data_IF_968780914722
#
_entry.id   IF_968780914722
#
_cell.length_a   1.000
_cell.length_b   1.000
_cell.length_c   1.000
_cell.angle_alpha   90.00
_cell.angle_beta   90.00
_cell.angle_gamma   90.00
#
_symmetry.space_group_name_H-M   'P 1'
#
loop_
_entity.id
_entity.type
_entity.pdbx_description
1 polymer ?
#
# COMPACT_ATOMS: atom_id res chain seq x y z
N UNK A 1 -33.75 -42.26 81.04
CA UNK A 1 -34.42 -42.22 79.68
C UNK A 1 -34.94 -41.26 78.50
N UNK A 2 -33.95 -41.38 77.93
CA UNK A 2 -33.43 -39.48 77.02
C UNK A 2 -32.88 -39.86 75.99
N UNK A 3 -33.80 -40.11 74.42
CA UNK A 3 -32.87 -40.42 73.43
C UNK A 3 -32.66 -39.25 72.78
N UNK A 4 -30.96 -39.18 72.43
CA UNK A 4 -30.75 -38.28 71.59
C UNK A 4 -30.39 -38.47 70.63
N UNK A 5 -31.32 -38.42 68.93
CA UNK A 5 -31.13 -37.81 67.70
C UNK A 5 -30.44 -37.46 67.30
N UNK A 6 -29.18 -37.95 67.08
CA UNK A 6 -27.66 -36.94 66.25
C UNK A 6 -28.47 -36.77 64.98
N UNK A 7 -28.23 -35.44 64.37
CA UNK A 7 -28.30 -35.07 62.74
C UNK A 7 -27.25 -35.03 62.14
N UNK A 8 -27.26 -35.48 61.05
CA UNK A 8 -25.84 -35.34 60.15
C UNK A 8 -26.18 -34.04 59.39
N UNK A 9 -24.57 -33.47 59.78
CA UNK A 9 -25.06 -31.83 58.88
C UNK A 9 -24.44 -32.03 57.92
N UNK A 10 -24.83 -32.17 56.50
CA UNK A 10 -24.43 -32.56 55.37
C UNK A 10 -23.48 -30.58 55.14
N UNK A 11 -22.50 -30.68 55.06
CA UNK A 11 -21.44 -29.65 54.39
C UNK A 11 -21.82 -29.49 52.98
N UNK A 12 -22.24 -28.80 52.53
CA UNK A 12 -21.56 -28.27 51.21
C UNK A 12 -21.06 -27.55 50.76
N UNK A 13 -20.04 -28.24 50.00
CA UNK A 13 -18.97 -27.88 49.29
C UNK A 13 -19.40 -26.99 48.56
N UNK A 14 -19.25 -25.65 48.23
CA UNK A 14 -19.52 -24.79 46.97
C UNK A 14 -18.09 -24.37 46.05
N UNK A 15 -17.75 -25.57 44.94
CA UNK A 15 -16.57 -25.16 44.24
C UNK A 15 -16.93 -23.93 43.54
N UNK A 16 -16.22 -23.07 43.89
CA UNK A 16 -15.95 -21.62 43.19
C UNK A 16 -15.28 -21.81 42.14
N UNK A 17 -15.70 -22.13 41.24
CA UNK A 17 -14.92 -21.88 39.70
C UNK A 17 -14.92 -20.49 39.58
N UNK A 18 -13.23 -20.35 39.64
CA UNK A 18 -12.52 -19.33 39.08
C UNK A 18 -12.20 -19.31 37.40
N UNK A 19 -13.37 -18.55 37.06
CA UNK A 19 -13.25 -17.81 35.80
C UNK A 19 -11.93 -17.28 35.66
N UNK A 20 -10.91 -17.85 35.07
CA UNK A 20 -9.10 -17.42 34.64
C UNK A 20 -10.25 -16.55 33.55
N UNK A 21 -10.54 -14.97 33.18
CA UNK A 21 -10.89 -14.27 32.07
C UNK A 21 -9.10 -14.09 31.94
N UNK A 22 -8.81 -15.32 30.67
CA UNK A 22 -7.74 -14.86 29.70
C UNK A 22 -7.72 -13.26 29.29
N UNK A 23 -7.31 -12.73 29.72
CA UNK A 23 -6.94 -11.40 29.00
C UNK A 23 -5.91 -11.55 27.85
N UNK A 24 -7.12 -11.52 26.66
CA UNK A 24 -5.69 -12.06 25.48
C UNK A 24 -4.94 -10.50 24.77
N UNK A 25 -3.57 -10.88 25.17
CA UNK A 25 -2.20 -10.41 25.46
C UNK A 25 -2.69 -9.01 24.11
N UNK A 26 -2.98 -8.07 24.15
CA UNK A 26 -2.63 -7.30 22.83
C UNK A 26 -1.58 -7.14 22.54
N UNK A 27 -1.13 -7.84 21.19
CA UNK A 27 0.07 -7.56 20.55
C UNK A 27 0.81 -6.22 20.25
N UNK A 28 1.86 -6.74 20.61
CA UNK A 28 2.70 -5.05 20.02
C UNK A 28 1.59 -4.34 18.94
N UNK A 29 2.19 -2.83 19.44
CA UNK A 29 1.73 -2.12 18.00
C UNK A 29 2.81 -1.00 17.97
N UNK A 30 3.36 -0.69 16.76
CA UNK A 30 4.49 -0.03 16.20
C UNK A 30 3.77 1.50 15.48
N UNK A 31 3.82 2.33 16.18
CA UNK A 31 3.74 4.00 14.94
C UNK A 31 5.00 4.23 14.64
N UNK A 32 5.25 4.60 13.14
CA UNK A 32 6.60 5.28 12.69
C UNK A 32 6.22 6.18 11.33
N UNK A 33 7.27 7.29 11.62
CA UNK A 33 7.41 8.27 11.19
C UNK A 33 8.54 8.72 10.40
N UNK A 34 8.23 8.12 9.05
CA UNK A 34 9.83 8.47 8.05
C UNK A 34 9.74 9.67 7.20
N UNK A 35 10.28 11.09 7.89
CA UNK A 35 10.15 12.54 7.58
C UNK A 35 11.64 12.38 6.79
N UNK A 36 12.68 11.59 6.45
CA UNK A 36 13.66 11.43 5.52
C UNK A 36 13.42 10.19 4.56
N UNK A 37 13.34 10.25 3.62
CA UNK A 37 14.12 9.23 2.81
C UNK A 37 15.10 8.78 2.24
N UNK A 38 15.69 7.60 2.33
CA UNK A 38 16.97 7.23 2.12
C UNK A 38 17.67 7.43 0.50
N UNK A 39 16.13 7.66 -0.54
CA UNK A 39 16.51 7.55 -1.80
C UNK A 39 14.98 8.12 -2.37
N UNK A 40 15.53 8.88 -2.99
CA UNK A 40 13.87 9.73 -3.81
C UNK A 40 14.32 10.14 -4.76
N UNK A 41 13.99 9.70 -6.48
CA UNK A 41 14.70 9.74 -7.32
C UNK A 41 13.91 9.65 -8.28
N UNK A 42 14.23 10.76 -9.48
CA UNK A 42 13.37 10.50 -10.54
C UNK A 42 14.35 9.82 -11.53
N UNK A 43 13.02 8.71 -11.71
CA UNK A 43 13.39 7.85 -12.37
C UNK A 43 12.70 7.98 -14.33
N UNK A 44 14.01 8.50 -14.62
CA UNK A 44 13.63 8.30 -16.35
C UNK A 44 14.81 8.29 -16.74
N UNK A 45 14.89 8.47 -18.27
CA UNK A 45 16.00 7.73 -19.33
C UNK A 45 16.72 8.53 -19.05
N UNK A 46 16.41 10.20 -19.54
CA UNK A 46 17.40 11.55 -19.55
C UNK A 46 17.64 11.83 -18.27
N UNK A 47 17.69 11.17 -17.10
CA UNK A 47 17.99 12.22 -15.53
C UNK A 47 19.71 10.98 -15.54
N UNK A 48 20.58 12.10 -16.37
CA UNK A 48 22.08 12.16 -16.18
C UNK A 48 22.42 12.54 -14.52
N UNK A 49 21.49 13.38 -13.76
CA UNK A 49 22.37 13.31 -12.55
C UNK A 49 21.05 13.06 -11.14
N UNK A 50 20.94 11.45 -11.25
CA UNK A 50 20.22 11.10 -10.39
C UNK A 50 20.66 11.33 -8.79
N UNK A 51 20.10 11.72 -7.83
CA UNK A 51 20.54 11.88 -6.76
C UNK A 51 21.21 13.45 -6.78
N UNK A 52 20.65 14.14 -7.56
CA UNK A 52 20.80 15.80 -7.76
C UNK A 52 19.59 16.37 -7.85
N UNK A 53 18.60 16.11 -8.46
CA UNK A 53 17.59 16.70 -8.91
C UNK A 53 16.50 17.06 -7.55
N UNK A 54 15.87 18.61 -7.88
CA UNK A 54 14.95 19.21 -6.86
C UNK A 54 14.07 18.38 -7.07
N UNK A 55 13.68 18.03 -7.81
CA UNK A 55 12.00 17.23 -8.26
C UNK A 55 12.25 16.47 -9.10
N UNK A 56 11.34 15.28 -8.92
CA UNK A 56 10.73 13.98 -9.55
C UNK A 56 9.16 14.49 -10.11
N UNK A 57 9.11 14.17 -11.45
CA UNK A 57 8.04 14.25 -12.68
C UNK A 57 7.50 13.05 -12.25
N UNK A 58 6.18 12.77 -13.10
CA UNK A 58 5.26 11.84 -13.20
C UNK A 58 4.83 12.49 -14.47
N UNK A 59 5.24 11.20 -15.67
CA UNK A 59 4.17 11.28 -16.20
C UNK A 59 4.21 10.02 -17.62
N UNK A 60 3.62 10.22 -18.95
CA UNK A 60 2.87 8.71 -19.53
C UNK A 60 4.04 9.51 -20.98
N UNK A 61 4.22 8.58 -21.87
CA UNK A 61 4.79 8.93 -22.93
C UNK A 61 3.72 8.68 -24.00
N UNK A 62 3.51 9.56 -25.05
CA UNK A 62 2.72 9.60 -26.27
C UNK A 62 2.06 7.93 -26.63
N UNK A 63 0.67 7.90 -26.60
CA UNK A 63 0.16 6.93 -26.79
C UNK A 63 0.08 6.23 -27.78
N UNK A 64 0.80 4.58 -28.00
CA UNK A 64 1.29 4.57 -29.12
C UNK A 64 2.36 4.33 -29.65
N UNK A 65 3.25 5.30 -29.01
CA UNK A 65 4.77 5.27 -29.03
C UNK A 65 5.49 4.16 -29.25
N UNK A 66 6.54 3.46 -30.16
CA UNK A 66 7.21 2.39 -30.39
C UNK A 66 8.06 2.27 -28.94
N UNK A 67 8.84 3.76 -28.63
CA UNK A 67 9.58 3.71 -27.52
C UNK A 67 9.62 4.52 -26.05
N UNK A 68 9.88 4.61 -25.40
CA UNK A 68 9.33 4.88 -23.48
C UNK A 68 8.45 3.58 -23.24
N UNK A 69 8.65 3.98 -21.66
CA UNK A 69 7.58 3.66 -20.76
C UNK A 69 6.38 3.91 -20.93
N UNK A 70 4.51 3.50 -21.04
CA UNK A 70 3.30 4.38 -20.64
C UNK A 70 3.45 4.75 -19.61
N UNK A 71 4.02 4.62 -18.75
CA UNK A 71 4.90 5.89 -17.81
C UNK A 71 5.68 5.86 -17.43
N UNK A 72 6.19 7.02 -18.39
CA UNK A 72 7.69 7.22 -18.36
C UNK A 72 8.04 8.08 -17.27
N UNK A 73 7.70 8.94 -17.24
CA UNK A 73 8.46 9.74 -16.08
C UNK A 73 7.95 9.02 -14.12
N UNK A 74 8.39 8.59 -13.81
CA UNK A 74 8.39 7.83 -12.49
C UNK A 74 9.17 8.54 -10.90
N UNK A 75 8.47 8.65 -9.84
CA UNK A 75 9.23 8.87 -8.71
C UNK A 75 9.27 7.35 -7.83
N UNK A 76 10.75 7.54 -7.59
CA UNK A 76 10.96 6.26 -6.79
C UNK A 76 11.09 7.02 -5.31
N UNK A 77 10.51 6.32 -4.00
CA UNK A 77 11.48 6.82 -2.81
C UNK A 77 11.08 5.62 -2.13
N UNK A 78 12.55 5.50 -1.28
CA UNK A 78 12.78 4.82 0.17
C UNK A 78 13.00 4.83 1.20
N UNK A 79 12.43 4.31 2.34
CA UNK A 79 12.97 4.70 3.80
C UNK A 79 13.39 3.38 4.57
N UNK A 80 14.52 4.06 5.38
CA UNK A 80 15.01 2.60 6.12
C UNK A 80 14.01 2.34 7.26
N UNK A 81 13.25 1.47 7.15
CA UNK A 81 12.53 1.37 8.09
C UNK A 81 12.46 0.37 9.33
N UNK A 82 13.58 -0.36 9.16
CA UNK A 82 13.79 -1.16 10.35
C UNK A 82 14.76 -0.08 11.48
N UNK A 83 14.84 1.41 11.24
CA UNK A 83 15.06 2.10 12.61
C UNK A 83 14.08 2.18 13.32
N UNK A 84 12.78 1.88 12.88
CA UNK A 84 11.35 2.33 13.24
C UNK A 84 10.40 1.13 14.16
N UNK A 85 10.68 0.13 12.92
CA UNK A 85 9.82 -1.15 12.67
C UNK A 85 10.68 -2.04 12.77
N UNK A 86 10.06 -3.34 14.00
CA UNK A 86 10.63 -4.64 13.37
C UNK A 86 11.22 -5.31 12.50
N UNK A 87 12.19 -5.57 12.07
CA UNK A 87 12.87 -6.97 10.80
C UNK A 87 13.19 -7.91 11.46
N UNK A 88 13.18 -9.01 10.38
CA UNK A 88 13.53 -10.44 10.87
C UNK A 88 11.58 -11.25 11.46
N UNK A 89 10.88 -10.65 11.54
CA UNK A 89 9.34 -10.96 11.67
C UNK A 89 8.23 -11.55 11.12
N UNK A 90 9.02 -11.20 9.12
CA UNK A 90 8.11 -12.32 8.56
C UNK A 90 6.78 -12.12 8.72
N UNK A 91 5.80 -13.04 8.51
CA UNK A 91 4.86 -13.03 8.73
C UNK A 91 4.04 -12.64 9.91
N UNK A 92 4.71 -12.12 10.64
CA UNK A 92 4.30 -12.07 12.55
C UNK A 92 3.84 -10.74 12.43
N UNK A 93 3.61 -9.92 11.08
CA UNK A 93 3.46 -8.51 11.39
C UNK A 93 2.36 -8.03 10.67
N UNK A 94 1.03 -7.17 10.68
CA UNK A 94 0.33 -6.84 10.11
C UNK A 94 0.19 -5.25 10.35
N UNK A 95 0.24 -4.25 9.06
CA UNK A 95 0.36 -2.85 8.72
C UNK A 95 -1.15 -2.76 8.84
N UNK A 96 -1.45 -1.89 9.27
CA UNK A 96 -2.84 -1.65 9.68
C UNK A 96 -2.69 -0.34 9.08
N UNK A 97 -1.84 1.06 8.89
CA UNK A 97 -1.90 1.60 8.17
C UNK A 97 -0.46 2.43 7.24
N UNK A 98 -0.81 2.49 6.32
CA UNK A 98 0.66 2.92 5.75
C UNK A 98 0.09 4.41 4.51
N UNK A 99 0.89 5.54 4.67
CA UNK A 99 0.66 6.49 4.05
C UNK A 99 1.98 6.98 3.76
N UNK A 100 2.17 7.68 2.21
CA UNK A 100 3.17 8.08 1.83
C UNK A 100 2.73 10.06 1.39
N UNK A 101 3.03 10.75 1.96
CA UNK A 101 3.23 12.01 1.52
C UNK A 101 4.31 12.16 0.56
N UNK A 102 4.10 13.59 -0.31
CA UNK A 102 4.93 14.22 -1.07
C UNK A 102 4.34 15.56 -1.39
N UNK A 103 5.32 16.64 -1.27
CA UNK A 103 4.87 18.20 -1.77
C UNK A 103 4.81 18.53 -2.76
N UNK A 104 3.67 18.63 -3.62
CA UNK A 104 3.70 19.18 -5.11
C UNK A 104 5.13 20.64 -5.68
N UNK A 105 6.10 19.92 -6.33
CA UNK A 105 7.02 21.14 -6.69
C UNK A 105 6.69 22.18 -7.87
N UNK A 106 5.80 21.74 -8.90
CA UNK A 106 5.44 22.65 -9.37
C UNK A 106 4.18 23.48 -9.18
N UNK A 107 4.16 24.66 -9.83
CA UNK A 107 2.48 25.21 -9.57
C UNK A 107 1.79 25.05 -10.30
N UNK A 108 0.56 25.00 -10.49
CA UNK A 108 -0.56 25.11 -11.46
C UNK A 108 -0.46 24.38 -12.94
N UNK A 109 0.47 22.98 -12.69
CA UNK A 109 0.94 22.39 -13.89
C UNK A 109 -0.01 21.08 -13.91
N UNK A 110 -0.63 20.93 -12.74
CA UNK A 110 -1.88 19.86 -13.73
C UNK A 110 -3.20 20.09 -13.07
N UNK A 111 -3.87 19.10 -13.29
CA UNK A 111 -5.34 19.00 -12.82
C UNK A 111 -5.63 18.34 -11.89
N UNK A 112 -5.91 18.30 -10.64
CA UNK A 112 -6.01 17.41 -9.72
C UNK A 112 -7.70 16.66 -10.03
N UNK A 113 -7.12 15.49 -10.04
CA UNK A 113 -8.46 13.68 -10.36
C UNK A 113 -7.55 13.06 -9.12
N UNK A 114 -8.52 12.69 -8.07
CA UNK A 114 -8.18 12.03 -7.20
C UNK A 114 -9.17 10.56 -7.52
N UNK A 115 -9.40 10.17 -8.45
CA UNK A 115 -10.56 9.34 -9.33
C UNK A 115 -9.54 8.29 -9.96
N UNK A 116 -9.91 6.83 -10.04
CA UNK A 116 -9.29 6.26 -10.71
C UNK A 116 -9.40 5.92 -11.98
N UNK A 117 -8.59 6.16 -13.12
CA UNK A 117 -9.28 5.68 -14.35
C UNK A 117 -8.99 4.29 -14.60
N UNK A 118 -9.79 4.41 -15.82
CA UNK A 118 -9.38 2.94 -16.71
C UNK A 118 -8.38 3.22 -17.39
N UNK A 119 -7.51 2.37 -17.65
CA UNK A 119 -6.47 2.08 -18.84
C UNK A 119 -6.71 2.22 -19.89
N UNK A 120 -8.12 1.81 -20.28
CA UNK A 120 -8.59 2.53 -21.81
C UNK A 120 -8.65 3.97 -22.03
N UNK A 121 -8.59 4.79 -21.09
CA UNK A 121 -8.80 6.30 -21.33
C UNK A 121 -7.25 6.35 -21.75
N UNK A 122 -6.40 5.61 -21.41
CA UNK A 122 -4.77 6.78 -22.27
C UNK A 122 -4.42 5.66 -23.46
N UNK A 123 -5.52 4.96 -24.45
CA UNK A 123 -5.42 4.38 -25.65
C UNK A 123 -5.14 5.50 -26.35
N UNK A 124 -4.58 5.28 -28.00
CA UNK A 124 -3.83 6.45 -28.81
C UNK A 124 -5.81 6.98 -29.10
N UNK A 125 -6.08 7.85 -29.90
CA UNK A 125 -7.04 8.34 -30.38
C UNK A 125 -8.29 7.42 -31.25
N UNK A 126 -7.46 7.09 -32.17
CA UNK A 126 -8.01 5.96 -33.02
C UNK A 126 -8.01 4.41 -32.26
N UNK A 127 -7.39 4.03 -31.29
CA UNK A 127 -7.34 2.59 -30.65
C UNK A 127 -8.76 2.15 -30.07
N UNK A 128 -9.11 0.83 -31.14
CA UNK A 128 -10.31 0.59 -31.13
C UNK A 128 -11.35 0.14 -29.57
N UNK A 129 -10.42 -0.28 -28.75
CA UNK A 129 -10.48 -0.26 -26.94
C UNK A 129 -10.38 0.91 -26.44
N UNK A 130 -10.37 2.33 -27.05
CA UNK A 130 -10.04 3.43 -26.56
C UNK A 130 -11.99 3.92 -25.86
N UNK A 131 -11.40 4.68 -24.65
CA UNK A 131 -12.85 4.88 -23.99
C UNK A 131 -12.70 6.24 -23.38
N UNK A 132 -13.69 7.17 -23.87
CA UNK A 132 -13.73 8.59 -23.07
C UNK A 132 -13.39 8.17 -21.42
N UNK A 133 -12.34 9.78 -21.13
CA UNK A 133 -12.50 9.89 -20.38
C UNK A 133 -13.12 11.12 -19.30
N UNK A 134 -14.29 10.75 -18.63
CA UNK A 134 -15.11 11.85 -18.23
C UNK A 134 -15.49 12.56 -17.17
N UNK A 135 -13.62 12.90 -16.41
CA UNK A 135 -13.63 13.91 -15.47
C UNK A 135 -12.74 14.71 -16.18
N UNK A 136 -11.82 15.86 -14.78
CA UNK A 136 -11.04 16.52 -15.57
C UNK A 136 -9.70 16.10 -14.86
N UNK A 137 -8.29 15.60 -15.87
CA UNK A 137 -7.13 15.66 -15.22
C UNK A 137 -6.77 14.58 -15.30
N UNK A 138 -5.61 13.59 -14.85
CA UNK A 138 -5.23 12.35 -14.66
C UNK A 138 -4.76 12.11 -13.57
N UNK A 139 -4.93 11.04 -12.90
CA UNK A 139 -4.90 10.23 -11.02
C UNK A 139 -3.07 10.12 -11.15
N UNK A 140 -2.57 10.46 -9.79
CA UNK A 140 -1.52 10.52 -10.23
C UNK A 140 -1.24 9.33 -8.98
N UNK A 141 -0.90 8.10 -9.21
CA UNK A 141 -1.27 6.75 -8.28
C UNK A 141 0.34 5.79 -8.05
N UNK A 142 -0.05 5.51 -6.94
CA UNK A 142 1.15 5.25 -5.50
C UNK A 142 0.96 3.67 -6.25
N UNK A 143 2.33 3.09 -6.08
CA UNK A 143 2.66 1.26 -6.66
C UNK A 143 4.15 0.97 -5.16
N UNK A 144 4.34 -0.19 -5.64
CA UNK A 144 5.39 -0.74 -5.15
C UNK A 144 6.24 -0.58 -6.06
N UNK A 145 7.60 -1.06 -5.83
CA UNK A 145 8.40 -0.97 -6.86
C UNK A 145 9.38 -2.57 -7.23
N UNK A 146 9.49 -3.11 -8.83
CA UNK A 146 10.29 -4.55 -8.67
C UNK A 146 11.27 -3.82 -9.15
N UNK A 147 11.99 -4.40 -9.01
CA UNK A 147 14.03 -4.56 -9.99
C UNK A 147 14.17 -5.59 -10.70
N UNK A 148 14.83 -5.56 -11.52
CA UNK A 148 15.43 -6.59 -12.79
C UNK A 148 16.79 -6.39 -12.36
N UNK A 149 17.55 -7.38 -13.60
CA UNK A 149 18.83 -7.54 -14.18
C UNK A 149 20.07 -7.61 -12.84
N UNK A 150 19.08 -8.38 -11.33
CA UNK A 150 20.08 -8.36 -10.36
C UNK A 150 19.99 -7.54 -9.11
N UNK A 151 19.43 -6.10 -9.63
CA UNK A 151 19.21 -5.61 -8.74
C UNK A 151 17.69 -6.10 -7.13
N UNK A 152 18.09 -5.67 -6.18
CA UNK A 152 16.83 -5.54 -5.33
C UNK A 152 16.93 -4.31 -4.62
N UNK A 153 16.10 -4.38 -3.18
CA UNK A 153 15.44 -3.47 -2.77
C UNK A 153 17.13 -3.37 -1.79
N UNK A 154 17.53 -4.20 -1.53
CA UNK A 154 19.13 -4.25 -0.55
C UNK A 154 20.13 -3.65 -1.57
N UNK A 155 20.21 -3.79 -2.91
CA UNK A 155 21.36 -3.08 -3.73
C UNK A 155 21.23 -2.04 -4.10
N UNK A 156 19.89 -1.59 -4.72
CA UNK A 156 19.25 -0.65 -5.24
C UNK A 156 19.53 1.05 -5.08
N UNK A 157 20.66 1.46 -5.40
CA UNK A 157 20.91 2.87 -5.15
C UNK A 157 20.22 3.73 -5.53
N UNK A 158 20.69 5.22 -5.08
CA UNK A 158 20.15 6.20 -5.81
C UNK A 158 20.89 6.73 -6.93
N UNK A 159 22.12 6.60 -7.17
CA UNK A 159 23.19 6.40 -8.39
C UNK A 159 23.12 5.10 -9.34
N UNK A 160 22.14 3.96 -8.74
CA UNK A 160 22.00 3.18 -9.35
C UNK A 160 21.69 3.13 -10.98
N UNK A 161 22.32 2.38 -12.15
CA UNK A 161 21.74 3.07 -13.62
C UNK A 161 20.12 2.95 -13.69
N UNK A 162 19.81 3.61 -14.60
CA UNK A 162 18.49 3.01 -15.57
C UNK A 162 18.00 2.25 -15.90
N UNK A 163 19.13 1.49 -16.41
CA UNK A 163 18.94 0.10 -17.54
C UNK A 163 20.03 -0.41 -17.21
N UNK A 164 20.50 -1.74 -17.79
CA UNK A 164 21.40 -2.56 -18.14
C UNK A 164 22.33 -2.18 -19.09
N UNK A 165 23.68 -2.17 -18.82
CA UNK A 165 24.63 -1.69 -19.44
C UNK A 165 24.61 -2.29 -20.73
N UNK A 166 24.43 -1.77 -22.03
CA UNK A 166 24.48 -2.12 -23.59
C UNK A 166 22.61 -1.85 -23.86
N UNK A 167 21.69 -1.83 -23.29
CA UNK A 167 20.61 -1.67 -23.58
C UNK A 167 20.15 -0.36 -23.65
N UNK A 168 19.47 0.07 -24.45
CA UNK A 168 18.71 1.18 -24.77
C UNK A 168 17.97 1.30 -24.62
N UNK A 169 18.21 2.78 -23.55
CA UNK A 169 17.36 3.03 -22.22
C UNK A 169 16.11 3.72 -22.79
N UNK A 170 15.74 4.06 -24.49
CA UNK A 170 14.47 4.57 -24.70
C UNK A 170 13.70 3.34 -25.57
N UNK A 171 13.92 2.09 -25.52
CA UNK A 171 13.49 0.80 -25.56
C UNK A 171 12.21 0.23 -24.09
N UNK A 172 11.38 0.45 -23.93
CA UNK A 172 10.46 0.31 -23.26
C UNK A 172 10.62 -0.99 -22.35
N UNK A 173 10.05 -1.35 -20.94
CA UNK A 173 10.70 -2.24 -19.98
C UNK A 173 11.28 -2.53 -19.63
N UNK A 174 12.94 -1.57 -19.71
CA UNK A 174 13.91 -1.59 -19.43
C UNK A 174 14.87 -1.21 -18.27
N UNK A 175 13.89 -0.57 -17.10
CA UNK A 175 14.60 0.14 -16.40
C UNK A 175 14.93 -0.86 -14.95
N UNK A 176 15.72 -0.75 -14.34
CA UNK A 176 16.49 -1.48 -13.44
C UNK A 176 15.03 -1.64 -11.84
N UNK A 177 14.79 -0.54 -12.10
CA UNK A 177 13.75 -0.43 -11.32
C UNK A 177 12.20 0.30 -11.28
N UNK A 178 11.11 -0.44 -11.06
CA UNK A 178 9.89 -0.19 -11.90
C UNK A 178 8.36 0.23 -11.27
N UNK A 179 7.41 0.72 -11.32
CA UNK A 179 6.13 0.41 -10.84
C UNK A 179 5.87 -0.85 -10.67
N UNK A 180 5.54 -1.24 -9.81
CA UNK A 180 4.75 -2.74 -9.35
C UNK A 180 3.85 -2.87 -8.81
N UNK A 181 3.00 -3.75 -9.19
CA UNK A 181 1.91 -4.57 -7.87
C UNK A 181 2.29 -5.54 -7.85
N UNK A 182 1.73 -6.38 -6.53
CA UNK A 182 2.13 -7.49 -6.20
C UNK A 182 0.91 -8.68 -5.79
N UNK A 183 0.71 -9.21 -6.42
CA UNK A 183 -0.51 -10.27 -5.93
C UNK A 183 -0.57 -11.01 -4.41
N UNK A 184 -1.29 -11.57 -3.72
CA UNK A 184 -1.28 -12.47 -2.58
C UNK A 184 -0.40 -13.64 -2.52
N UNK A 185 0.09 -14.19 -3.95
CA UNK A 185 1.13 -14.97 -3.91
C UNK A 185 3.03 -14.79 -4.00
N UNK A 186 2.84 -13.16 -3.79
CA UNK A 186 3.97 -12.75 -4.06
C UNK A 186 4.60 -12.31 -5.64
N UNK A 187 3.68 -12.77 -6.43
CA UNK A 187 4.08 -12.41 -8.00
C UNK A 187 4.29 -10.84 -8.17
N UNK A 188 5.42 -10.11 -8.46
CA UNK A 188 5.33 -9.03 -8.91
C UNK A 188 5.38 -9.04 -10.36
N UNK A 189 4.27 -7.66 -10.92
CA UNK A 189 4.21 -7.33 -12.00
C UNK A 189 4.10 -5.92 -12.46
N UNK A 190 5.11 -5.63 -13.30
CA UNK A 190 5.92 -4.25 -14.02
C UNK A 190 4.27 -3.38 -14.32
N UNK A 191 3.68 -2.52 -13.82
CA UNK A 191 2.62 -1.97 -14.56
C UNK A 191 3.04 -0.09 -15.50
N UNK A 192 4.64 -0.36 -15.61
CA UNK A 192 5.22 0.45 -16.44
C UNK A 192 4.47 0.58 -17.91
N UNK A 193 4.29 -0.04 -18.56
CA UNK A 193 3.47 -0.59 -19.65
C UNK A 193 1.98 -1.18 -19.67
N UNK A 194 1.37 -0.82 -18.52
CA UNK A 194 -0.12 -1.49 -18.49
C UNK A 194 -1.32 -0.83 -19.37
N UNK A 195 -0.93 0.06 -20.07
CA UNK A 195 -1.81 0.70 -21.27
C UNK A 195 -1.27 -0.19 -22.81
N UNK A 196 -0.15 -0.26 -22.71
CA UNK A 196 0.28 -1.25 -23.89
C UNK A 196 -0.13 -2.44 -24.08
N UNK A 197 0.28 -2.99 -22.90
CA UNK A 197 -0.27 -4.41 -22.28
C UNK A 197 -1.48 -4.67 -21.75
N UNK A 198 -2.36 -3.95 -22.14
CA UNK A 198 -3.74 -3.74 -21.95
C UNK A 198 -4.38 -4.52 -21.13
N UNK A 199 -3.67 -3.97 -19.39
CA UNK A 199 -4.21 -4.40 -18.29
C UNK A 199 -4.61 -3.10 -17.63
N UNK A 200 -5.59 -3.27 -16.79
CA UNK A 200 -5.75 -2.58 -15.23
C UNK A 200 -5.10 -2.68 -14.09
N UNK A 201 -3.95 -2.34 -13.74
CA UNK A 201 -3.26 -2.97 -12.76
C UNK A 201 -4.12 -1.58 -11.41
N UNK A 202 -4.71 -2.53 -10.61
CA UNK A 202 -5.02 -1.52 -9.14
C UNK A 202 -3.83 -1.03 -8.30
N UNK A 203 -4.02 0.31 -8.64
CA UNK A 203 -3.12 0.95 -7.77
C UNK A 203 -3.30 1.00 -6.59
N UNK A 204 -2.07 1.01 -5.45
CA UNK A 204 -2.51 0.94 -4.28
C UNK A 204 -2.76 1.92 -3.32
N UNK A 205 -2.94 3.16 -3.77
CA UNK A 205 -3.56 4.48 -3.65
C UNK A 205 -3.16 5.45 -5.03
N UNK A 206 -4.51 6.44 -5.47
CA UNK A 206 -4.41 7.73 -5.97
C UNK A 206 -4.35 8.76 -5.06
N UNK A 207 -3.59 9.30 -5.68
CA UNK A 207 -2.84 11.08 -4.82
C UNK A 207 -4.20 11.22 -4.55
N UNK A 208 -4.20 11.60 -2.85
CA UNK A 208 -5.13 12.96 -2.48
C UNK A 208 -4.76 14.36 -2.24
N UNK A 209 -5.44 15.24 -2.54
CA UNK A 209 -5.20 16.87 -1.70
C UNK A 209 -6.24 17.52 -1.45
N UNK A 210 -6.43 17.69 0.37
CA UNK A 210 -7.11 18.00 1.37
C UNK A 210 -7.76 19.48 0.82
N UNK A 211 -6.99 20.29 0.26
CA UNK A 211 -7.53 21.67 -0.02
C UNK A 211 -7.38 22.11 -1.73
N UNK A 212 -7.75 21.49 -2.23
CA UNK A 212 -7.83 21.23 -3.80
C UNK A 212 -9.03 20.60 -4.16
N UNK A 213 -9.95 21.33 -5.23
CA UNK A 213 -10.98 20.61 -5.57
C UNK A 213 -10.81 20.06 -6.46
N UNK A 214 -11.12 18.59 -7.01
CA UNK A 214 -11.26 17.83 -8.01
C UNK A 214 -11.37 18.62 -9.58
N UNK A 215 -10.79 18.80 -10.08
CA UNK A 215 -10.44 19.57 -11.91
C UNK A 215 -10.10 20.90 -11.47
N UNK A 216 -9.52 21.19 -10.52
CA UNK A 216 -8.79 22.22 -10.23
C UNK A 216 -7.22 22.32 -10.72
N UNK A 217 -6.55 22.87 -11.06
CA UNK A 217 -5.45 22.94 -11.27
C UNK A 217 -4.74 23.00 -9.56
N UNK A 218 -3.61 22.65 -9.65
CA UNK A 218 -2.65 22.07 -8.05
C UNK A 218 -1.68 23.21 -7.96
N UNK A 219 -1.60 24.18 -6.94
CA UNK A 219 -0.99 24.76 -6.43
C UNK A 219 0.58 24.14 -5.80
N UNK A 220 1.77 24.77 -6.11
CA UNK A 220 2.95 24.06 -5.70
C UNK A 220 2.93 24.24 -4.01
N UNK A 221 3.44 23.29 -3.18
CA UNK A 221 3.43 23.47 -1.75
C UNK A 221 2.46 22.80 -1.51
N UNK A 222 1.56 22.57 -1.89
CA UNK A 222 0.43 21.33 -1.78
C UNK A 222 0.91 19.73 -1.44
N UNK A 223 0.69 19.31 0.00
CA UNK A 223 0.45 17.78 0.00
C UNK A 223 -0.48 16.83 -0.41
N UNK A 224 0.30 16.03 -1.68
CA UNK A 224 -0.36 15.29 -1.86
C UNK A 224 -0.01 13.59 -0.82
N UNK A 225 -0.98 12.77 -0.79
CA UNK A 225 -1.21 11.70 0.47
C UNK A 225 -1.80 10.55 -0.61
N UNK A 226 -1.45 9.54 -0.07
CA UNK A 226 -1.32 8.29 -0.51
C UNK A 226 -1.75 7.24 0.55
N UNK A 227 -2.44 7.34 0.60
CA UNK A 227 -3.35 5.91 1.87
C UNK A 227 -3.34 4.65 1.13
N UNK A 228 -2.35 3.73 1.68
CA UNK A 228 -2.32 2.78 0.94
C UNK A 228 -3.19 1.69 1.20
N UNK A 229 -3.82 0.87 0.14
CA UNK A 229 -4.70 -0.36 0.06
C UNK A 229 -4.44 -1.23 1.23
N UNK A 230 -4.19 -1.16 2.93
CA UNK A 230 -3.17 -2.23 3.00
C UNK A 230 -4.16 -3.61 3.35
N UNK A 231 -5.37 -3.60 3.48
CA UNK A 231 -6.43 -5.07 3.23
C UNK A 231 -6.35 -5.45 1.95
N UNK A 232 -5.27 -5.16 0.88
CA UNK A 232 -5.24 -6.07 0.03
C UNK A 232 -3.67 -6.88 0.44
N UNK A 233 -4.48 -7.94 0.12
CA UNK A 233 -3.30 -8.94 0.29
C UNK A 233 -2.17 -9.45 -0.43
N UNK A 234 -2.02 -8.63 -1.35
CA UNK A 234 -1.08 -8.36 -2.35
C UNK A 234 0.19 -7.27 -1.52
N UNK A 235 -0.70 -6.00 -1.15
CA UNK A 235 0.08 -4.79 -0.68
C UNK A 235 0.49 -5.11 0.74
N UNK A 236 -0.16 -5.62 1.53
CA UNK A 236 0.12 -6.52 3.12
C UNK A 236 1.29 -7.15 2.79
N UNK A 237 1.45 -7.96 1.90
CA UNK A 237 2.46 -8.70 1.61
C UNK A 237 3.84 -7.83 1.59
N UNK A 238 3.78 -7.31 0.67
CA UNK A 238 5.15 -6.46 -0.39
C UNK A 238 5.24 -4.98 1.31
N UNK A 239 4.28 -5.08 2.14
CA UNK A 239 4.48 -3.87 3.22
C UNK A 239 5.47 -4.53 4.03
N UNK A 240 4.71 -5.59 4.12
CA UNK A 240 5.57 -6.77 5.18
C UNK A 240 7.03 -6.99 4.80
N UNK A 241 7.30 -7.59 3.65
CA UNK A 241 8.37 -7.52 3.35
C UNK A 241 9.98 -7.05 3.39
N UNK A 242 9.02 -5.49 3.23
CA UNK A 242 9.70 -4.10 2.73
C UNK A 242 10.36 -3.96 4.32
N UNK A 243 9.38 -4.11 5.14
CA UNK A 243 9.88 -3.80 6.76
C UNK A 243 10.65 -4.75 7.05
N UNK A 244 10.48 -6.25 6.97
CA UNK A 244 11.26 -7.32 7.31
C UNK A 244 12.80 -6.83 6.87
N UNK A 245 12.45 -6.48 5.38
CA UNK A 245 13.84 -6.25 5.47
C UNK A 245 14.52 -5.20 5.40
N UNK A 246 14.27 -4.34 6.50
CA UNK A 246 14.26 -2.78 6.53
C UNK A 246 14.39 -1.73 5.70
N UNK A 247 13.78 -1.90 4.48
CA UNK A 247 13.84 -0.68 3.59
C UNK A 247 12.75 -0.81 2.84
N UNK A 248 11.53 0.32 2.74
CA UNK A 248 10.60 -0.10 1.90
C UNK A 248 10.49 0.79 0.41
N UNK A 249 10.17 0.00 -0.67
CA UNK A 249 10.42 1.55 -1.31
C UNK A 249 8.54 1.79 -2.17
N UNK A 250 8.17 2.63 -2.44
CA UNK A 250 7.06 2.74 -3.15
C UNK A 250 7.41 3.32 -5.06
N UNK A 251 6.47 3.80 -5.57
CA UNK A 251 6.58 4.41 -6.41
C UNK A 251 5.77 5.01 -6.66
N UNK A 252 5.78 6.69 -7.16
CA UNK A 252 4.77 7.76 -7.54
C UNK A 252 4.79 7.91 -9.08
N UNK A 253 3.43 7.37 -10.13
CA UNK A 253 3.52 7.46 -11.41
C UNK A 253 2.41 8.14 -12.03
N UNK A 254 2.26 8.84 -12.82
CA UNK A 254 0.97 9.01 -13.51
C UNK A 254 1.10 8.57 -15.16
N UNK A 255 -0.16 8.91 -15.30
CA UNK A 255 -0.27 8.72 -17.39
C UNK A 255 -0.37 10.02 -18.18
N UNK A 256 -0.65 11.40 -17.08
CA UNK A 256 -0.47 13.00 -17.97
C UNK A 256 0.31 12.76 -19.15
N UNK A 257 0.10 12.93 -20.05
CA UNK A 257 0.21 12.81 -21.33
C UNK A 257 1.27 14.04 -21.47
N UNK A 258 2.98 13.74 -21.60
CA UNK A 258 3.88 14.60 -22.37
C UNK A 258 4.26 14.52 -23.56
N UNK A 259 4.16 15.10 -24.58
CA UNK A 259 4.86 15.33 -25.88
C UNK A 259 6.20 15.87 -25.66
N UNK A 260 7.17 14.92 -25.77
CA UNK A 260 8.82 15.60 -25.96
C UNK A 260 9.37 16.18 -24.25
N UNK A 261 8.96 15.77 -23.63
CA UNK A 261 8.73 16.44 -22.23
C UNK A 261 8.38 17.98 -22.43
N UNK A 262 7.61 18.23 -23.11
CA UNK A 262 7.04 19.69 -23.57
C UNK A 262 5.40 19.25 -22.87
N UNK A 263 4.97 20.05 -21.47
CA UNK A 263 3.94 20.57 -21.08
C UNK A 263 3.42 20.19 -20.04
N UNK A 264 2.74 20.34 -19.13
CA UNK A 264 2.09 20.53 -17.97
C UNK A 264 1.96 19.13 -17.00
N UNK A 265 2.83 18.72 -16.11
CA UNK A 265 2.18 17.60 -15.17
C UNK A 265 3.08 17.47 -13.80
N UNK A 266 2.59 16.63 -12.78
CA UNK A 266 2.69 16.22 -11.90
C UNK A 266 4.23 16.56 -11.43
N UNK A 267 5.44 16.92 -10.46
CA UNK A 267 6.11 16.72 -10.32
C UNK A 267 6.07 17.40 -8.61
N UNK A 268 7.00 16.66 -7.62
CA UNK A 268 7.14 16.50 -6.21
C UNK A 268 8.38 16.86 -5.81
N UNK A 269 8.48 17.24 -5.35
CA UNK A 269 9.90 17.59 -3.97
C UNK A 269 10.73 16.71 -3.62
N UNK A 270 12.04 16.92 -3.74
CA UNK A 270 12.47 15.69 -3.36
C UNK A 270 13.97 16.09 -2.26
N UNK A 271 14.44 15.57 -1.75
CA UNK A 271 14.92 15.72 -0.50
C UNK A 271 17.00 16.53 -0.82
N UNK A 272 16.57 16.47 -1.71
CA UNK A 272 18.26 17.41 -2.41
C UNK A 272 17.38 18.45 -3.15
N UNK A 273 16.26 19.35 -2.72
CA UNK A 273 15.68 19.97 -2.93
C UNK A 273 16.33 21.84 -1.25
N UNK A 274 16.98 22.53 -1.89
CA UNK A 274 17.50 23.55 -1.02
C UNK A 274 16.82 24.10 -0.02
N UNK A 275 15.39 23.88 -0.40
CA UNK A 275 14.48 24.33 0.62
C UNK A 275 13.84 23.32 1.82
N UNK A 276 14.27 22.28 1.43
CA UNK A 276 14.06 21.19 2.38
C UNK A 276 14.75 21.52 3.97
N UNK A 277 16.05 21.64 3.70
CA UNK A 277 16.84 21.81 5.04
C UNK A 277 16.40 23.32 5.82
N UNK A 278 16.00 24.26 5.35
CA UNK A 278 15.04 25.25 5.55
C UNK A 278 13.88 25.21 5.77
N UNK A 279 13.33 24.23 5.74
CA UNK A 279 11.82 23.88 6.01
C UNK A 279 10.60 24.92 5.51
N UNK A 280 11.38 25.23 4.43
CA UNK A 280 10.33 25.98 3.67
C UNK A 280 9.49 24.86 2.09
N UNK A 281 10.25 23.68 2.05
CA UNK A 281 9.65 22.60 1.66
C UNK A 281 9.92 21.48 1.95
N UNK A 282 8.87 20.11 1.43
CA UNK A 282 8.73 18.73 2.48
C UNK A 282 9.42 17.92 1.41
N UNK A 283 10.62 17.17 2.02
CA UNK A 283 11.12 15.72 1.33
C UNK A 283 10.00 15.04 1.59
N UNK A 284 9.70 13.68 0.87
CA UNK A 284 8.97 12.78 0.79
C UNK A 284 8.75 12.17 2.38
N UNK A 285 7.30 11.60 2.78
CA UNK A 285 7.66 11.46 3.98
C UNK A 285 6.57 9.76 4.22
N UNK A 286 6.88 9.09 4.97
CA UNK A 286 5.91 7.71 5.21
C UNK A 286 5.48 8.00 6.74
N UNK A 287 4.25 7.25 6.49
CA UNK A 287 3.73 7.12 8.28
C UNK A 287 3.46 5.40 7.90
N UNK A 288 3.93 4.58 8.80
CA UNK A 288 3.05 3.32 9.09
C UNK A 288 2.82 2.86 10.74
N UNK A 289 1.86 2.44 10.47
CA UNK A 289 1.32 1.64 12.16
C UNK A 289 0.91 0.01 11.40
N UNK A 290 1.46 -0.58 12.77
CA UNK A 290 1.53 -2.06 12.17
C UNK A 290 1.17 -2.57 13.31
N UNK A 291 0.85 -3.91 13.78
CA UNK A 291 0.87 -4.39 14.83
C UNK A 291 1.33 -5.95 15.09
N UNK A 292 1.51 -6.25 15.78
CA UNK A 292 1.70 -8.00 16.13
C UNK A 292 0.86 -9.32 15.93
N UNK A 293 1.05 -9.82 15.23
CA UNK A 293 0.37 -10.69 14.49
C UNK A 293 0.16 -11.12 12.73
N UNK A 294 -0.50 -11.43 12.66
CA UNK A 294 -0.69 -12.32 10.84
C UNK A 294 -1.74 -11.64 10.53
N UNK A 295 -2.08 -11.16 9.17
CA UNK A 295 -3.40 -10.73 8.82
C UNK A 295 -4.56 -11.16 9.39
N UNK A 296 -5.53 -10.96 9.75
CA UNK A 296 -6.76 -11.44 9.85
C UNK A 296 -7.45 -11.83 8.51
N UNK A 297 -7.75 -12.99 8.17
CA UNK A 297 -8.57 -13.19 7.06
C UNK A 297 -9.91 -13.42 7.56
N UNK A 298 -10.61 -13.26 7.24
CA UNK A 298 -12.25 -12.76 7.96
C UNK A 298 -12.83 -13.83 9.04
N UNK A 299 -12.32 -15.01 8.36
CA UNK A 299 -13.00 -16.34 9.14
C UNK A 299 -12.34 -16.74 10.52
N UNK A 300 -10.66 -16.21 11.03
CA UNK A 300 -9.49 -16.07 11.57
C UNK A 300 -10.13 -14.46 12.53
N UNK A 301 -11.20 -15.37 13.44
CA UNK A 301 -11.68 -13.80 13.88
C UNK A 301 -11.24 -13.61 15.56
N UNK A 302 -10.29 -14.31 15.93
CA UNK A 302 -9.17 -13.99 16.92
C UNK A 302 -7.84 -13.65 16.66
N UNK A 303 -7.18 -13.17 15.52
CA UNK A 303 -6.45 -13.19 14.41
C UNK A 303 -5.13 -13.60 14.78
N UNK A 304 -5.43 -15.13 15.42
CA UNK A 304 -3.68 -15.54 15.77
C UNK A 304 -3.03 -16.07 14.40
N UNK A 305 -3.89 -16.34 13.15
CA UNK A 305 -3.02 -16.56 12.00
C UNK A 305 -3.51 -17.89 11.57
N UNK A 306 -4.83 -18.57 12.27
CA UNK A 306 -4.77 -19.42 11.87
C UNK A 306 -6.64 -19.91 12.67
N UNK A 307 -7.67 -20.73 11.24
CA UNK A 307 -9.10 -20.43 11.74
C UNK A 307 -8.84 -21.95 12.25
N UNK A 308 -9.52 -21.81 13.40
CA UNK A 308 -9.37 -22.76 14.19
C UNK A 308 -11.06 -22.95 15.37
N UNK A 309 -10.58 -23.89 16.33
CA UNK A 309 -11.37 -24.08 17.18
C UNK A 309 -12.00 -22.85 18.08
N UNK A 310 -11.37 -22.04 18.51
CA UNK A 310 -11.03 -20.55 19.11
C UNK A 310 -11.79 -19.85 18.22
N UNK A 311 -11.83 -19.91 17.07
CA UNK A 311 -12.78 -18.55 15.99
C UNK A 311 -13.75 -19.02 15.67
N UNK A 312 -13.93 -20.74 16.17
CA UNK A 312 -15.75 -21.15 15.75
C UNK A 312 -16.12 -20.53 17.26
N UNK A 313 -15.46 -20.73 18.50
CA UNK A 313 -15.98 -20.51 19.60
C UNK A 313 -16.55 -18.86 19.98
N UNK A 314 -15.79 -17.94 18.80
CA UNK A 314 -16.24 -16.46 18.48
C UNK A 314 -17.26 -16.60 18.01
N UNK A 315 -17.72 -17.37 16.82
CA UNK A 315 -18.35 -17.04 16.01
C UNK A 315 -19.99 -17.80 16.83
N UNK A 316 -19.62 -18.80 17.44
CA UNK A 316 -20.45 -19.27 17.84
C UNK A 316 -21.41 -18.48 19.35
N UNK A 317 -20.21 -17.71 19.97
CA UNK A 317 -20.63 -16.52 20.98
C UNK A 317 -21.34 -15.30 20.40
N UNK A 318 -21.28 -15.06 19.22
CA UNK A 318 -22.06 -14.12 18.50
C UNK A 318 -23.11 -15.09 17.71
N UNK A 319 -24.02 -15.90 18.00
CA UNK A 319 -24.65 -16.19 16.66
C UNK A 319 -26.03 -16.28 17.47
N UNK A 320 -26.80 -15.10 16.33
CA UNK A 320 -28.09 -14.90 16.13
C UNK A 320 -27.87 -13.26 15.49
N UNK A 321 -28.76 -12.19 15.77
CA UNK A 321 -28.77 -10.65 15.46
C UNK A 321 -27.21 -9.99 15.41
N UNK A 322 -26.29 -9.63 14.64
CA UNK A 322 -25.15 -8.92 14.98
C UNK A 322 -24.43 -8.35 13.51
N UNK A 323 -25.08 -6.89 13.59
CA UNK A 323 -25.61 -6.73 12.32
C UNK A 323 -23.77 -5.75 12.36
N UNK A 324 -23.10 -6.11 11.45
CA UNK A 324 -21.26 -5.52 11.65
C UNK A 324 -20.92 -5.47 12.70
N UNK A 325 -20.89 -6.88 13.33
CA UNK A 325 -19.69 -7.57 13.93
C UNK A 325 -18.92 -8.43 13.41
N UNK A 326 -17.79 -8.99 13.41
CA UNK A 326 -16.69 -9.50 13.08
C UNK A 326 -17.16 -11.15 12.66
N UNK A 327 -18.09 -11.20 13.24
CA UNK A 327 -18.39 -12.80 12.99
C UNK A 327 -19.30 -12.76 12.27
N UNK A 328 -20.38 -11.87 11.66
CA UNK A 328 -21.12 -11.92 10.47
C UNK A 328 -19.96 -11.70 9.10
N UNK A 329 -19.81 -13.32 9.12
CA UNK A 329 -19.02 -13.54 7.84
C UNK A 329 -19.57 -13.04 6.45
N UNK A 330 -20.35 -13.39 6.09
CA UNK A 330 -21.11 -12.65 4.96
C UNK A 330 -22.11 -11.58 4.74
N UNK A 331 -21.83 -10.93 6.15
CA UNK A 331 -22.02 -9.38 5.99
C UNK A 331 -24.13 -9.64 5.61
N UNK A 332 -24.97 -10.22 6.21
CA UNK A 332 -26.32 -10.09 6.16
C UNK A 332 -27.02 -9.52 7.46
N UNK A 333 -26.31 -9.33 8.66
CA UNK A 333 -26.66 -8.77 9.67
C UNK A 333 -27.17 -10.06 10.82
N UNK A 334 -26.94 -11.01 10.36
CA UNK A 334 -27.15 -12.31 11.43
C UNK A 334 -25.63 -13.50 11.30
N UNK A 335 -25.48 -13.88 12.45
CA UNK A 335 -24.37 -15.02 12.43
C UNK A 335 -25.43 -16.44 12.72
N UNK A 336 -25.25 -16.88 11.70
CA UNK A 336 -25.78 -18.13 11.31
C UNK A 336 -24.79 -19.84 10.61
N UNK A 337 -25.55 -20.32 10.26
CA UNK A 337 -25.35 -21.82 9.43
C UNK A 337 -24.57 -21.12 8.23
N UNK A 338 -24.57 -20.38 7.47
CA UNK A 338 -23.72 -19.74 6.67
C UNK A 338 -22.34 -19.03 7.13
N UNK A 339 -22.33 -18.45 7.77
CA UNK A 339 -20.90 -17.93 8.52
C UNK A 339 -20.52 -18.88 9.07
N UNK A 340 -20.81 -19.80 9.86
CA UNK A 340 -20.37 -21.16 10.42
C UNK A 340 -19.75 -22.16 8.95
N UNK A 341 -20.14 -22.43 7.73
CA UNK A 341 -19.95 -22.57 6.57
C UNK A 341 -18.68 -22.04 6.09
N UNK A 342 -18.34 -20.07 5.95
CA UNK A 342 -17.40 -19.71 5.86
C UNK A 342 -16.11 -20.06 6.26
N UNK A 343 -16.66 -20.12 7.44
CA UNK A 343 -15.56 -20.42 8.55
C UNK A 343 -14.96 -21.64 8.65
N UNK A 344 -15.55 -22.68 8.58
CA UNK A 344 -14.96 -24.36 8.20
C UNK A 344 -14.83 -23.95 6.71
N UNK A 345 -15.41 -23.69 5.57
CA UNK A 345 -14.47 -23.55 4.46
C UNK A 345 -12.88 -22.68 4.29
N UNK A 346 -12.57 -22.12 5.16
CA UNK A 346 -11.47 -21.74 5.80
C UNK A 346 -10.76 -22.23 6.79
N UNK A 347 -11.23 -23.49 7.70
CA UNK A 347 -10.42 -24.07 8.78
C UNK A 347 -8.84 -24.87 7.89
N UNK A 348 -8.09 -24.33 8.57
CA UNK A 348 -6.51 -24.79 9.10
C UNK A 348 -5.63 -23.58 8.89
#
# INVERSE_FOLDING_TARGET
>A
MHDARRNPRILAMTLAASAASATLGSGATWSADFAAPVLDRWMYPFNATPGARIAASTFGSEPGAPDFDSRDGQMLVAFATGSQLPTGRGDEITVTRAVLEVEVATNLAFIYDPTPDAWQTFLAADDPDRIEDLDAGQPVECFGVGFRNGWSAASFQESSPYTAAGTSFLAPGVRNAFAATMDAAGTVTDVSQNPRQRFGPAAWATGTIEDVAAGEFVPAGRVMRFELAVDDPGVQRYLREGIDAGRLFLSVSSLTFVEQQAGQFPSFVTKENALVPLGLARAPRLVVEAREGSPCIAADLDCDGAVNGIDLGVLLGNWGPCAGCAADLNGDGDVNGIDLGVLLGNWG
#
